data_IF_021598019445
#
_entry.id   IF_021598019445
#
_cell.length_a   1.000
_cell.length_b   1.000
_cell.length_c   1.000
_cell.angle_alpha   90.00
_cell.angle_beta   90.00
_cell.angle_gamma   90.00
#
_symmetry.space_group_name_H-M   'P 1'
#
loop_
_entity.id
_entity.type
_entity.pdbx_description
1 polymer ?
#
# COMPACT_ATOMS: atom_id res chain seq x y z
N UNK A 1 -23.25 -3.39 -13.88
CA UNK A 1 -22.64 -2.59 -12.99
C UNK A 1 -21.60 -2.85 -12.57
N UNK A 2 -20.23 -2.31 -12.50
CA UNK A 2 -19.02 -2.48 -11.38
C UNK A 2 -19.38 -2.06 -10.00
N UNK A 3 -19.37 -2.33 -9.27
CA UNK A 3 -19.91 -2.16 -7.94
C UNK A 3 -18.66 -1.02 -7.15
N UNK A 4 -19.37 -0.41 -6.25
CA UNK A 4 -18.02 0.14 -5.66
C UNK A 4 -16.98 -0.50 -4.71
N UNK A 5 -17.21 -2.08 -4.48
CA UNK A 5 -16.05 -2.50 -3.59
C UNK A 5 -15.16 -2.73 -4.48
N UNK A 6 -15.96 -3.43 -5.77
CA UNK A 6 -15.06 -4.00 -6.82
C UNK A 6 -13.85 -2.79 -7.63
N UNK A 7 -14.61 -1.38 -7.70
CA UNK A 7 -13.42 -0.23 -7.74
C UNK A 7 -12.20 0.13 -6.81
N UNK A 8 -13.05 -0.12 -5.77
CA UNK A 8 -12.10 0.20 -4.16
C UNK A 8 -10.67 -1.45 -4.48
N UNK A 9 -11.40 -2.39 -5.20
CA UNK A 9 -10.59 -3.73 -4.40
C UNK A 9 -9.47 -3.71 -5.98
N UNK A 10 -10.19 -2.97 -7.21
CA UNK A 10 -8.92 -2.85 -8.38
C UNK A 10 -8.02 -1.40 -8.25
N UNK A 11 -8.82 -0.28 -7.18
CA UNK A 11 -7.56 1.05 -6.94
C UNK A 11 -6.62 0.13 -5.80
N UNK A 12 -6.64 -0.82 -4.86
CA UNK A 12 -5.97 -1.47 -4.03
C UNK A 12 -4.97 -2.12 -4.46
N UNK A 13 -5.32 -3.17 -5.87
CA UNK A 13 -3.90 -4.04 -6.56
C UNK A 13 -3.90 -3.17 -7.65
N UNK A 14 -4.16 -1.90 -7.72
CA UNK A 14 -3.23 -0.69 -8.51
C UNK A 14 -1.71 -0.31 -7.96
N UNK A 15 -2.28 -0.35 -6.57
CA UNK A 15 -1.32 0.25 -5.40
C UNK A 15 -0.42 -0.99 -5.37
N UNK A 16 -0.93 -2.05 -4.72
CA UNK A 16 0.02 -3.37 -4.80
C UNK A 16 0.97 -3.56 -5.72
N UNK A 17 0.56 -3.47 -6.64
CA UNK A 17 1.05 -3.92 -8.00
C UNK A 17 2.35 -2.79 -8.84
N UNK A 18 2.31 -1.85 -7.51
CA UNK A 18 2.90 -0.96 -8.08
C UNK A 18 2.55 0.63 -9.18
N UNK A 19 1.64 0.09 -9.65
CA UNK A 19 0.93 1.19 -10.87
C UNK A 19 0.67 2.49 -10.39
N UNK A 20 1.85 3.22 -11.12
CA UNK A 20 1.47 5.19 -10.46
C UNK A 20 0.88 5.62 -12.11
N UNK A 21 0.80 4.85 -12.98
CA UNK A 21 -0.18 5.23 -14.16
C UNK A 21 -1.62 4.29 -14.37
N UNK A 22 -2.85 5.30 -14.49
CA UNK A 22 -3.82 4.58 -14.86
C UNK A 22 -3.94 4.14 -16.32
N UNK A 23 -4.04 5.01 -17.21
CA UNK A 23 -3.55 4.56 -18.53
C UNK A 23 -2.47 2.97 -18.84
N UNK A 24 -1.56 2.92 -17.91
CA UNK A 24 -0.73 2.11 -17.74
C UNK A 24 -1.80 0.52 -16.99
N UNK A 25 -2.77 1.10 -15.55
CA UNK A 25 -3.15 -0.04 -15.37
C UNK A 25 -4.36 -0.21 -16.02
N UNK A 26 -5.23 0.19 -16.34
CA UNK A 26 -6.27 -0.16 -17.15
C UNK A 26 -6.28 -0.77 -18.42
N UNK A 27 -5.31 -0.30 -19.11
CA UNK A 27 -4.38 -1.34 -20.26
C UNK A 27 -3.95 -2.83 -19.87
N UNK A 28 -3.32 -2.63 -18.52
CA UNK A 28 -3.16 -4.14 -17.93
C UNK A 28 -4.32 -5.04 -17.41
N UNK A 29 -5.45 -4.59 -17.14
CA UNK A 29 -6.88 -4.76 -16.25
C UNK A 29 -7.20 -5.46 -17.65
N UNK A 30 -6.96 -5.18 -18.80
CA UNK A 30 -7.71 -5.70 -20.27
C UNK A 30 -7.03 -6.43 -20.72
N UNK A 31 -5.40 -6.74 -20.49
CA UNK A 31 -4.65 -7.58 -20.94
C UNK A 31 -4.56 -9.11 -20.55
N UNK A 32 -4.46 -8.62 -19.03
CA UNK A 32 -4.94 -9.95 -18.40
C UNK A 32 -6.27 -10.96 -18.22
N UNK A 33 -5.70 -12.01 -18.58
CA UNK A 33 -7.00 -12.57 -18.78
C UNK A 33 -7.27 -13.51 -17.26
N UNK A 34 -6.65 -13.23 -16.02
CA UNK A 34 -7.06 -14.08 -15.01
C UNK A 34 -7.62 -12.44 -14.21
N UNK A 35 -7.32 -11.38 -14.25
CA UNK A 35 -7.98 -9.91 -13.49
C UNK A 35 -9.49 -9.77 -14.10
N UNK A 36 -9.28 -9.92 -15.34
CA UNK A 36 -10.78 -9.59 -16.31
C UNK A 36 -11.77 -10.87 -16.05
N UNK A 37 -11.36 -12.19 -15.69
CA UNK A 37 -12.46 -13.07 -15.34
C UNK A 37 -12.65 -12.70 -13.55
N UNK A 38 -11.83 -12.08 -12.79
CA UNK A 38 -12.40 -11.78 -11.65
C UNK A 38 -13.23 -10.53 -11.63
N UNK A 39 -12.54 -9.54 -12.54
CA UNK A 39 -13.46 -8.26 -12.69
C UNK A 39 -14.02 -7.75 -14.45
N UNK A 40 -15.12 -9.10 -14.71
CA UNK A 40 -15.69 -8.77 -16.08
C UNK A 40 -16.52 -7.22 -16.61
N UNK A 41 -16.57 -6.43 -15.67
CA UNK A 41 -16.92 -5.21 -16.11
C UNK A 41 -16.10 -3.81 -16.24
N UNK A 42 -15.02 -3.91 -16.28
CA UNK A 42 -14.00 -2.91 -15.75
C UNK A 42 -14.42 -1.53 -16.48
N UNK A 43 -14.55 -0.47 -15.96
CA UNK A 43 -15.06 1.05 -16.89
C UNK A 43 -14.05 1.22 -17.76
N UNK A 44 -14.30 1.89 -18.58
CA UNK A 44 -13.17 2.78 -19.29
C UNK A 44 -12.57 3.65 -18.54
N UNK A 45 -11.54 4.11 -19.00
CA UNK A 45 -10.28 4.98 -18.19
C UNK A 45 -10.80 5.70 -17.25
N UNK A 46 -11.88 7.34 -18.24
CA UNK A 46 -12.53 8.20 -17.83
C UNK A 46 -13.38 7.57 -16.55
N UNK A 47 -14.09 6.76 -17.09
CA UNK A 47 -15.60 5.87 -15.88
C UNK A 47 -14.45 5.36 -14.40
N UNK A 48 -13.28 4.92 -14.59
CA UNK A 48 -12.35 4.34 -13.45
C UNK A 48 -12.31 6.09 -13.06
N UNK A 49 -11.06 6.23 -13.31
CA UNK A 49 -11.16 7.75 -12.80
C UNK A 49 -11.62 8.20 -11.67
N UNK A 50 -12.82 9.08 -12.50
CA UNK A 50 -14.41 9.55 -11.94
C UNK A 50 -14.80 8.67 -10.50
N UNK A 51 -14.71 7.59 -10.64
CA UNK A 51 -15.31 6.24 -9.59
C UNK A 51 -14.01 6.14 -8.61
N UNK A 52 -13.01 6.37 -8.41
CA UNK A 52 -11.93 6.16 -7.77
C UNK A 52 -11.91 7.54 -6.79
N UNK A 53 -12.04 8.25 -7.39
CA UNK A 53 -11.90 10.16 -6.95
C UNK A 53 -13.55 9.79 -6.00
N UNK A 54 -14.44 9.41 -6.66
CA UNK A 54 -15.68 9.78 -5.44
C UNK A 54 -15.29 8.79 -4.56
N UNK A 55 -14.72 8.02 -4.49
CA UNK A 55 -14.78 6.50 -3.59
C UNK A 55 -13.40 7.19 -2.11
N UNK A 56 -12.80 7.95 -3.05
CA UNK A 56 -11.44 8.27 -2.37
C UNK A 56 -11.76 8.96 -0.53
N UNK A 57 -13.16 9.43 -0.32
CA UNK A 57 -13.53 9.81 0.90
C UNK A 57 -13.74 8.63 2.06
N UNK A 58 -14.28 7.46 1.15
CA UNK A 58 -14.75 5.78 1.52
C UNK A 58 -13.75 5.07 1.78
N UNK A 59 -12.64 5.04 1.19
CA UNK A 59 -11.04 4.55 0.83
C UNK A 59 -10.29 5.45 1.92
N UNK A 60 -10.92 6.45 2.21
CA UNK A 60 -9.80 7.34 3.48
C UNK A 60 -10.26 6.75 4.82
N UNK A 61 -11.46 6.94 4.84
CA UNK A 61 -12.19 6.28 5.99
C UNK A 61 -11.75 5.07 6.35
N UNK A 62 -11.91 4.08 5.40
CA UNK A 62 -11.83 2.79 5.73
C UNK A 62 -10.07 2.66 6.23
N UNK A 63 -8.86 3.37 5.69
CA UNK A 63 -7.81 3.10 5.75
C UNK A 63 -7.52 3.66 7.42
N UNK A 64 -8.64 5.06 7.88
CA UNK A 64 -8.22 5.51 9.52
C UNK A 64 -9.13 4.45 10.29
N UNK A 65 -10.08 3.79 10.08
CA UNK A 65 -10.39 2.38 11.01
C UNK A 65 -9.44 1.55 11.25
N UNK A 66 -9.11 0.96 9.99
CA UNK A 66 -7.98 0.00 10.32
C UNK A 66 -6.91 0.11 10.85
N UNK A 67 -6.33 1.36 10.74
CA UNK A 67 -5.31 2.55 11.37
C UNK A 67 -5.27 2.53 12.88
N UNK A 68 -6.76 2.65 13.13
CA UNK A 68 -7.37 2.94 14.70
C UNK A 68 -7.31 1.05 15.57
N UNK A 69 -7.52 0.05 14.46
CA UNK A 69 -7.67 -0.89 15.23
C UNK A 69 -6.15 -1.51 15.27
N UNK A 70 -5.22 -1.35 14.37
CA UNK A 70 -3.64 -1.69 14.77
C UNK A 70 -2.95 -0.73 16.19
N UNK A 71 -2.36 -1.73 16.96
CA UNK A 71 -1.67 -1.58 17.84
C UNK A 71 -0.51 -0.58 17.82
N UNK A 72 0.04 -0.23 16.43
CA UNK A 72 1.13 0.58 15.98
C UNK A 72 0.94 1.86 16.00
N UNK A 73 -0.66 2.74 16.26
CA UNK A 73 -1.39 3.64 15.79
C UNK A 73 -0.89 4.81 16.79
N UNK A 74 -0.62 4.38 18.20
CA UNK A 74 -0.50 5.00 19.07
C UNK A 74 0.68 4.53 19.87
N UNK A 75 1.41 3.33 18.88
CA UNK A 75 2.76 2.99 19.41
C UNK A 75 4.02 4.63 19.27
N UNK A 76 4.88 4.14 20.43
CA UNK A 76 5.66 5.92 20.32
C UNK A 76 6.92 5.00 19.60
N UNK A 77 7.06 3.78 18.49
CA UNK A 77 8.04 3.30 17.96
C UNK A 77 7.21 3.42 16.24
N UNK A 78 8.21 4.26 15.29
CA UNK A 78 7.42 4.27 14.00
C UNK A 78 8.38 2.99 13.20
N UNK A 79 7.19 2.49 12.48
CA UNK A 79 7.82 0.83 12.16
C UNK A 79 8.44 1.51 10.66
N UNK A 80 9.73 1.46 10.37
CA UNK A 80 10.04 2.04 8.95
C UNK A 80 10.62 0.88 7.73
N UNK A 81 9.74 0.62 7.09
CA UNK A 81 10.84 -0.26 5.89
C UNK A 81 11.71 0.16 5.20
N UNK A 82 12.93 0.30 5.58
CA UNK A 82 14.10 0.99 5.09
C UNK A 82 14.55 0.12 4.68
N UNK A 83 15.80 -0.15 3.64
CA UNK A 83 17.18 -1.27 3.09
C UNK A 83 17.82 -0.57 4.67
N UNK A 84 18.33 -1.98 5.37
CA UNK A 84 19.16 -2.20 6.33
C UNK A 84 20.23 -1.26 5.78
N UNK A 85 20.38 -0.08 6.96
CA UNK A 85 21.93 0.95 6.51
C UNK A 85 22.70 0.00 7.88
N UNK A 86 24.07 0.37 7.09
CA UNK A 86 24.69 -0.33 7.87
C UNK A 86 25.15 0.64 9.15
N UNK A 87 24.70 0.49 10.44
CA UNK A 87 24.93 1.14 11.21
C UNK A 87 25.86 0.45 12.39
N UNK A 88 26.98 1.25 13.25
CA UNK A 88 27.64 0.63 14.26
C UNK A 88 28.49 -0.42 13.70
N UNK A 89 29.12 0.02 12.58
CA UNK A 89 30.49 -0.64 12.18
C UNK A 89 31.76 -0.96 13.46
N UNK A 90 31.80 -0.27 14.04
CA UNK A 90 32.70 0.00 15.19
C UNK A 90 32.79 -0.87 16.41
N UNK A 91 33.50 -1.84 16.74
CA UNK A 91 33.24 -2.39 18.43
C UNK A 91 32.96 -1.39 19.44
N UNK A 92 33.55 -0.43 19.66
CA UNK A 92 33.34 0.57 20.48
C UNK A 92 31.96 1.52 20.35
N UNK A 93 30.93 1.63 19.10
CA UNK A 93 29.65 2.17 18.97
C UNK A 93 28.42 0.82 19.10
N UNK A 94 29.09 -0.51 18.91
CA UNK A 94 28.25 -1.44 19.33
C UNK A 94 28.00 -1.23 20.99
N UNK A 95 28.92 -1.31 21.53
CA UNK A 95 29.32 -1.68 23.23
C UNK A 95 28.76 -0.56 23.92
N UNK A 96 28.50 0.98 23.51
CA UNK A 96 28.41 2.10 24.46
C UNK A 96 26.51 2.55 23.83
N UNK A 97 26.00 1.57 22.75
CA UNK A 97 24.50 1.93 21.79
C UNK A 97 23.71 1.71 23.34
N UNK A 98 22.88 2.29 23.83
CA UNK A 98 21.29 1.80 24.68
C UNK A 98 20.89 0.63 23.58
N UNK A 99 21.17 0.86 21.94
CA UNK A 99 20.00 -0.02 21.34
C UNK A 99 20.71 -1.76 20.78
N UNK A 100 21.99 -1.41 21.43
CA UNK A 100 22.84 -3.11 20.86
C UNK A 100 21.92 -3.96 21.13
N UNK A 101 20.62 -4.43 21.87
CA UNK A 101 20.33 -5.74 22.14
C UNK A 101 19.05 -5.45 21.07
N UNK A 102 18.47 -4.01 20.74
CA UNK A 102 17.22 -3.95 20.12
C UNK A 102 17.22 -3.41 18.68
N UNK A 103 18.33 -3.06 18.54
CA UNK A 103 19.05 -2.55 16.67
C UNK A 103 19.71 -3.84 16.53
N UNK A 104 19.07 -5.04 15.13
CA UNK A 104 20.13 -5.76 14.83
C UNK A 104 20.54 -5.12 14.10
N UNK A 105 21.81 -4.72 14.40
CA UNK A 105 23.39 -3.78 13.70
C UNK A 105 23.62 -5.18 13.03
N UNK A 106 23.40 -5.47 11.47
CA UNK A 106 23.71 -5.98 10.65
C UNK A 106 25.18 -6.32 10.56
#
# INVERSE_FOLDING_TARGET
MTSDAEIITLAVVQALLGYTSETRWIRRLRTDTDLRAMFPRVPGQSGYNKRVHSLTAAMTWVCAALRRGSRVHDDTVWLVDSTPIECARSRPTVMRSALAGWAEYG
#
